data_IF_926445090201
#
_entry.id   IF_926445090201
#
_cell.length_a   1.000
_cell.length_b   1.000
_cell.length_c   1.000
_cell.angle_alpha   90.00
_cell.angle_beta   90.00
_cell.angle_gamma   90.00
#
_symmetry.space_group_name_H-M   'P 1'
#
loop_
_entity.id
_entity.type
_entity.pdbx_description
1 polymer ?
#
# COMPACT_ATOMS: atom_id res chain seq x y z
N UNK A 1 15.02 36.64 33.89
CA UNK A 1 15.39 34.76 33.76
C UNK A 1 14.77 34.86 32.63
N UNK A 2 14.36 35.22 31.73
CA UNK A 2 13.77 34.20 30.51
C UNK A 2 14.68 34.39 29.27
N UNK A 3 16.14 34.47 28.80
CA UNK A 3 16.80 34.21 27.64
C UNK A 3 17.29 33.00 27.64
N UNK A 4 17.66 31.71 29.21
CA UNK A 4 18.20 30.90 29.17
C UNK A 4 17.19 29.80 28.82
N UNK A 5 15.83 30.49 29.19
CA UNK A 5 14.72 29.00 28.68
C UNK A 5 14.38 29.49 27.42
N UNK A 6 14.88 29.85 26.70
CA UNK A 6 14.50 29.93 25.28
C UNK A 6 15.84 29.06 24.53
N UNK A 7 16.72 29.58 25.01
CA UNK A 7 18.34 28.90 24.31
C UNK A 7 17.81 27.51 24.82
N UNK A 8 17.51 26.65 26.03
CA UNK A 8 17.63 25.31 26.30
C UNK A 8 16.53 24.81 25.58
N UNK A 9 15.18 25.44 25.01
CA UNK A 9 14.29 25.19 24.22
C UNK A 9 14.69 24.36 22.41
N UNK A 10 15.65 25.77 22.09
CA UNK A 10 16.31 25.72 21.04
C UNK A 10 17.49 24.72 20.89
N UNK A 11 18.10 24.20 21.84
CA UNK A 11 18.97 23.24 22.05
C UNK A 11 18.09 21.98 22.12
N UNK A 12 17.20 21.38 23.04
CA UNK A 12 16.29 20.23 22.87
C UNK A 12 15.84 20.20 21.26
N UNK A 13 15.71 21.11 20.85
CA UNK A 13 14.79 20.77 19.48
C UNK A 13 15.76 20.96 18.40
N UNK A 14 16.98 21.49 18.42
CA UNK A 14 18.01 21.31 17.61
C UNK A 14 18.66 19.81 17.84
N UNK A 15 18.54 19.45 19.54
CA UNK A 15 18.90 17.90 19.10
C UNK A 15 17.92 16.91 18.78
N UNK A 16 16.96 17.04 19.17
CA UNK A 16 15.40 16.21 18.91
C UNK A 16 15.49 15.98 16.69
N UNK A 17 15.93 16.82 16.53
CA UNK A 17 15.88 17.37 15.05
C UNK A 17 17.30 16.41 14.51
N UNK A 18 18.36 16.43 15.00
CA UNK A 18 19.49 15.38 14.28
C UNK A 18 19.28 14.36 14.86
N UNK A 19 18.83 13.84 16.09
CA UNK A 19 18.48 12.26 16.93
C UNK A 19 17.19 11.78 15.37
N UNK A 20 16.21 12.25 15.53
CA UNK A 20 15.66 11.67 14.51
C UNK A 20 15.40 11.56 13.20
N UNK A 21 17.06 12.24 12.53
CA UNK A 21 17.61 12.22 11.17
C UNK A 21 18.58 11.49 11.17
N UNK A 22 18.97 11.20 12.53
CA UNK A 22 20.09 9.93 12.46
C UNK A 22 19.48 8.52 13.15
N UNK A 23 18.31 8.77 13.03
CA UNK A 23 17.81 7.35 13.41
C UNK A 23 16.88 6.94 12.46
N UNK A 24 15.95 8.44 11.08
CA UNK A 24 15.64 7.82 9.83
C UNK A 24 16.64 7.29 8.53
N UNK A 25 18.36 8.14 8.88
CA UNK A 25 19.16 7.14 8.12
C UNK A 25 19.57 6.09 8.46
N UNK A 26 19.63 5.56 9.72
CA UNK A 26 19.82 4.44 9.91
C UNK A 26 18.58 3.17 9.74
N UNK A 27 17.53 3.80 9.65
CA UNK A 27 16.71 2.91 9.69
C UNK A 27 16.59 2.08 7.75
N UNK A 28 16.54 3.74 7.31
CA UNK A 28 16.56 3.30 5.35
C UNK A 28 18.07 2.34 5.28
N UNK A 29 19.27 2.54 5.80
CA UNK A 29 19.86 1.74 5.74
C UNK A 29 20.22 0.30 5.79
N UNK A 30 19.07 0.16 7.04
CA UNK A 30 18.87 -1.59 7.22
C UNK A 30 17.51 -1.57 6.07
N UNK A 31 16.79 -1.04 5.55
CA UNK A 31 15.62 -1.68 4.86
C UNK A 31 16.37 -1.76 3.45
N UNK A 32 17.52 -0.64 3.03
CA UNK A 32 18.60 -0.97 1.76
C UNK A 32 19.00 -2.55 1.66
N UNK A 33 19.46 -2.96 2.80
CA UNK A 33 19.83 -4.19 3.04
C UNK A 33 19.22 -5.14 3.10
N UNK A 34 18.15 -5.60 3.57
CA UNK A 34 17.16 -6.53 2.97
C UNK A 34 15.73 -6.53 1.87
N UNK A 35 15.73 -5.39 1.46
CA UNK A 35 14.64 -5.04 0.58
C UNK A 35 15.20 -4.31 -0.52
N UNK A 36 14.46 -4.72 -2.09
CA UNK A 36 14.64 -3.56 -2.77
C UNK A 36 14.27 -2.10 -2.88
N UNK A 37 14.91 -1.12 -3.41
CA UNK A 37 14.21 0.01 -3.75
C UNK A 37 12.89 0.37 -3.92
N UNK A 38 12.24 -0.83 -4.80
CA UNK A 38 10.95 -0.51 -5.01
C UNK A 38 10.06 -0.65 -4.06
N UNK A 39 10.25 -1.87 -3.05
CA UNK A 39 9.44 -2.11 -2.04
C UNK A 39 9.65 -0.88 -0.90
N UNK A 40 10.70 -0.36 -0.66
CA UNK A 40 11.21 0.96 -0.11
C UNK A 40 10.35 2.00 -0.06
N UNK A 41 10.30 2.69 -1.42
CA UNK A 41 9.64 3.44 -2.06
C UNK A 41 8.12 3.44 -2.05
N UNK A 42 7.09 2.13 -2.67
CA UNK A 42 6.38 2.16 -2.09
C UNK A 42 6.05 1.76 -0.70
N UNK A 43 6.49 1.45 0.39
CA UNK A 43 6.51 1.52 1.76
C UNK A 43 6.54 3.10 2.27
N UNK A 44 7.29 3.53 1.83
CA UNK A 44 7.47 5.06 2.61
C UNK A 44 6.87 6.09 1.89
N UNK A 45 6.68 6.18 0.67
CA UNK A 45 5.25 6.57 -0.53
C UNK A 45 4.46 5.74 -0.49
N UNK A 46 3.22 5.29 0.02
CA UNK A 46 2.22 4.52 -0.83
C UNK A 46 1.47 5.16 -1.42
N UNK A 47 0.78 4.73 -2.30
CA UNK A 47 -0.05 5.35 -3.50
C UNK A 47 -1.25 5.42 -3.02
N UNK A 48 -2.32 5.97 -3.41
CA UNK A 48 -3.96 5.77 -3.32
C UNK A 48 -4.36 4.87 -2.03
N UNK A 49 -3.30 5.34 -0.32
CA UNK A 49 -4.09 5.19 0.74
C UNK A 49 -4.84 5.76 0.90
N UNK A 50 -6.42 5.15 1.32
CA UNK A 50 -7.44 5.40 1.87
C UNK A 50 -8.82 4.87 1.48
N UNK A 51 -10.02 5.31 1.84
CA UNK A 51 -11.30 4.40 1.12
C UNK A 51 -11.83 5.24 1.02
N UNK A 52 -13.22 4.93 -0.59
CA UNK A 52 -14.05 5.66 -0.86
C UNK A 52 -15.46 5.77 0.35
N UNK A 53 -16.13 6.49 0.41
CA UNK A 53 -17.18 6.64 1.06
C UNK A 53 -18.26 5.13 0.32
N UNK A 54 -18.63 4.47 1.18
CA UNK A 54 -19.80 3.71 1.10
C UNK A 54 -21.09 3.55 0.53
N UNK A 55 -21.40 4.73 0.31
CA UNK A 55 -22.76 5.26 -0.21
C UNK A 55 -22.57 5.84 -2.04
N UNK A 56 -21.15 5.79 -2.41
CA UNK A 56 -20.90 5.86 -3.47
C UNK A 56 -21.31 4.84 -4.82
N UNK A 57 -21.86 4.84 -5.59
CA UNK A 57 -22.14 3.55 -6.30
C UNK A 57 -21.21 3.73 -7.47
N UNK A 58 -20.70 2.77 -8.03
CA UNK A 58 -19.80 1.58 -9.24
C UNK A 58 -18.87 1.79 -8.54
N UNK A 59 -18.97 1.15 -7.07
CA UNK A 59 -17.57 0.75 -6.18
C UNK A 59 -17.46 -0.64 -5.58
N UNK A 60 -16.50 -1.39 -6.08
CA UNK A 60 -15.89 -3.12 -6.12
C UNK A 60 -15.14 -2.52 -4.36
N UNK A 61 -15.96 -3.70 -3.48
CA UNK A 61 -15.01 -3.46 -2.22
C UNK A 61 -14.65 -4.90 -1.57
N UNK A 62 -13.12 -5.26 -1.85
CA UNK A 62 -12.90 -6.53 -1.07
C UNK A 62 -11.86 -6.44 0.56
N UNK A 63 -12.29 -7.55 0.91
CA UNK A 63 -11.11 -7.70 2.20
C UNK A 63 -10.68 -8.66 2.35
N UNK A 64 -9.52 -9.23 2.37
CA UNK A 64 -8.82 -9.93 2.35
C UNK A 64 -7.81 -10.32 3.78
N UNK A 65 -7.68 -11.66 4.21
CA UNK A 65 -6.56 -11.70 5.17
C UNK A 65 -5.71 -12.81 4.65
N UNK A 66 -4.22 -13.02 5.12
CA UNK A 66 -3.23 -14.28 5.11
C UNK A 66 -3.05 -14.42 6.62
N UNK A 67 -3.95 -15.35 6.86
CA UNK A 67 -3.99 -15.46 8.37
C UNK A 67 -2.56 -16.11 8.53
N UNK A 68 -1.49 -16.64 7.83
CA UNK A 68 0.01 -16.99 7.99
C UNK A 68 0.73 -16.00 9.00
N UNK A 69 0.29 -14.57 8.21
CA UNK A 69 1.29 -13.42 8.65
C UNK A 69 0.14 -12.72 9.70
N UNK A 70 -0.79 -12.84 9.38
CA UNK A 70 -1.68 -11.77 9.66
C UNK A 70 -1.75 -10.27 9.49
N UNK A 71 -1.34 -10.50 8.05
CA UNK A 71 -1.87 -9.25 6.83
C UNK A 71 -3.42 -9.27 6.40
N UNK A 72 -3.98 -8.18 6.59
CA UNK A 72 -4.97 -7.60 6.33
C UNK A 72 -5.36 -6.50 5.02
N UNK A 73 -5.75 -6.90 3.95
CA UNK A 73 -6.22 -5.87 2.86
C UNK A 73 -7.29 -5.20 2.74
N UNK A 74 -7.83 -4.44 2.67
CA UNK A 74 -9.20 -3.98 2.12
C UNK A 74 -9.30 -2.93 1.00
N UNK A 75 -9.08 -3.63 -0.01
CA UNK A 75 -9.20 -2.59 -1.64
C UNK A 75 -10.55 -2.23 -1.97
N UNK A 76 -10.94 -1.27 -2.26
CA UNK A 76 -12.17 -0.56 -3.01
C UNK A 76 -11.26 -0.04 -4.45
N UNK A 77 -12.32 -0.50 -5.64
CA UNK A 77 -11.70 -0.28 -6.82
C UNK A 77 -13.33 0.55 -7.40
N UNK A 78 -12.76 2.08 -8.15
CA UNK A 78 -14.15 2.75 -8.33
C UNK A 78 -14.24 2.74 -10.00
N UNK A 79 -15.16 2.15 -10.60
CA UNK A 79 -15.37 1.86 -11.85
C UNK A 79 -16.41 2.47 -12.82
N UNK A 80 -15.60 3.44 -13.94
CA UNK A 80 -16.82 4.04 -14.95
C UNK A 80 -17.93 2.73 -15.64
N UNK A 81 -18.93 3.47 -16.65
CA UNK A 81 -19.64 2.78 -16.97
C UNK A 81 -19.33 2.25 -18.39
N UNK A 82 -17.80 1.96 -19.06
CA UNK A 82 -17.21 1.76 -20.04
C UNK A 82 -16.78 0.66 -18.79
N UNK A 83 -16.52 -0.23 -18.25
CA UNK A 83 -15.83 -0.91 -16.93
C UNK A 83 -14.57 -0.58 -16.92
N UNK A 84 -13.89 0.39 -16.58
CA UNK A 84 -12.82 0.95 -16.53
C UNK A 84 -12.60 1.16 -15.37
N UNK A 85 -11.21 0.82 -14.51
CA UNK A 85 -11.15 1.13 -12.87
C UNK A 85 -10.82 2.80 -13.19
N UNK A 86 -11.69 3.43 -12.90
CA UNK A 86 -11.06 5.28 -12.60
C UNK A 86 -10.45 5.05 -11.39
N UNK A 87 -10.02 4.51 -10.26
CA UNK A 87 -9.84 5.33 -9.47
C UNK A 87 -9.71 3.72 -8.32
N UNK A 88 -8.80 3.42 -7.43
CA UNK A 88 -8.46 2.25 -6.69
C UNK A 88 -8.01 3.11 -5.21
N UNK A 89 -8.29 1.93 -3.92
CA UNK A 89 -7.73 2.96 -2.72
C UNK A 89 -7.54 1.60 -1.88
N UNK A 90 -7.21 1.74 -0.99
CA UNK A 90 -6.75 0.82 0.01
C UNK A 90 -6.16 0.76 1.20
N UNK A 91 -6.61 -0.15 2.07
CA UNK A 91 -6.01 0.05 3.65
C UNK A 91 -5.48 -1.33 3.83
N UNK A 92 -4.25 -1.56 4.61
CA UNK A 92 -3.57 -2.59 4.77
C UNK A 92 -3.24 -2.19 6.63
N UNK A 93 -3.84 -3.71 6.81
CA UNK A 93 -2.70 -3.59 8.29
C UNK A 93 -2.11 -4.76 7.91
N UNK A 94 -0.61 -4.64 8.12
CA UNK A 94 0.49 -5.66 7.84
C UNK A 94 1.86 -5.37 7.76
N UNK A 95 2.96 -6.00 7.25
CA UNK A 95 4.07 -5.46 6.51
C UNK A 95 4.40 -4.95 5.76
N UNK A 96 5.75 -3.96 5.74
CA UNK A 96 5.87 -3.23 4.70
C UNK A 96 6.00 -3.77 3.16
N UNK A 97 6.08 -5.17 3.14
CA UNK A 97 5.89 -5.90 2.15
C UNK A 97 4.14 -5.91 1.27
N UNK A 98 3.42 -6.31 2.53
CA UNK A 98 2.22 -6.02 2.10
C UNK A 98 1.54 -4.78 1.52
N UNK A 99 2.46 -3.79 2.27
CA UNK A 99 1.54 -2.23 2.09
C UNK A 99 2.43 -2.04 0.47
N UNK A 100 3.48 -2.23 0.50
CA UNK A 100 4.41 -1.95 -0.61
C UNK A 100 3.34 -2.55 -2.19
N UNK A 101 3.34 -3.96 -1.71
CA UNK A 101 2.41 -4.97 -2.85
C UNK A 101 0.73 -3.96 -3.01
N UNK A 102 0.18 -3.72 -1.91
CA UNK A 102 -0.75 -2.87 -1.84
C UNK A 102 -0.68 -1.61 -2.92
N UNK A 103 0.06 -0.79 -2.53
CA UNK A 103 0.16 0.33 -3.11
C UNK A 103 0.57 0.11 -4.35
N UNK A 104 1.48 -0.60 -5.24
CA UNK A 104 1.84 -1.44 -6.49
C UNK A 104 0.91 -1.77 -7.21
N UNK A 105 0.16 -3.06 -6.35
CA UNK A 105 -1.36 -3.16 -6.96
C UNK A 105 -2.40 -2.37 -7.41
N UNK A 106 -2.62 -1.43 -6.24
CA UNK A 106 -3.70 0.12 -7.21
C UNK A 106 -3.11 0.85 -8.05
N UNK A 107 -1.97 1.35 -8.18
CA UNK A 107 -1.00 2.14 -9.33
C UNK A 107 -1.49 1.39 -10.74
N UNK A 108 -1.05 -0.18 -10.43
CA UNK A 108 -1.06 -1.11 -11.97
C UNK A 108 -2.34 -1.41 -12.26
N UNK A 109 -3.79 -1.43 -11.55
CA UNK A 109 -4.84 -1.19 -12.32
C UNK A 109 -5.67 -0.31 -12.16
N UNK A 110 -5.65 1.11 -12.25
CA UNK A 110 -6.20 2.28 -12.41
C UNK A 110 -5.69 2.69 -13.73
N UNK A 111 -6.82 3.15 -14.67
CA UNK A 111 -6.76 2.92 -15.79
C UNK A 111 -6.92 1.72 -16.77
N UNK A 112 -6.91 0.41 -16.06
CA UNK A 112 -7.32 -0.79 -16.89
C UNK A 112 -8.51 -0.85 -16.87
N UNK A 113 -8.81 -2.34 -17.70
CA UNK A 113 -10.54 -2.23 -17.80
C UNK A 113 -10.50 -3.71 -16.84
N UNK A 114 -11.37 -3.69 -16.27
CA UNK A 114 -11.60 -4.80 -15.07
C UNK A 114 -11.38 -6.50 -15.55
N UNK A 115 -11.67 -6.94 -17.08
CA UNK A 115 -11.43 -7.95 -17.46
C UNK A 115 -9.87 -7.99 -17.79
N UNK A 116 -9.06 -7.24 -17.78
CA UNK A 116 -7.24 -7.14 -17.68
C UNK A 116 -6.86 -6.75 -16.40
N UNK A 117 -7.85 -6.37 -15.79
CA UNK A 117 -7.25 -6.55 -13.72
C UNK A 117 -7.43 -7.77 -13.62
N UNK A 118 -8.32 -8.03 -14.04
CA UNK A 118 -8.74 -9.59 -13.25
C UNK A 118 -7.40 -10.47 -13.23
N UNK A 119 -6.64 -10.13 -14.45
CA UNK A 119 -5.69 -11.26 -15.03
C UNK A 119 -4.35 -10.74 -14.16
N UNK A 120 -4.12 -9.64 -13.58
CA UNK A 120 -3.06 -9.87 -12.21
C UNK A 120 -2.74 -11.25 -11.67
N UNK A 121 -1.18 -11.43 -11.80
CA UNK A 121 -0.75 -12.33 -11.35
C UNK A 121 0.48 -12.30 -9.86
N UNK A 122 -0.12 -12.75 -8.78
CA UNK A 122 1.13 -12.76 -7.96
C UNK A 122 2.55 -12.47 -8.55
N UNK A 123 3.32 -13.62 -9.50
CA UNK A 123 4.09 -13.17 -9.79
C UNK A 123 4.60 -12.18 -10.78
N UNK A 124 3.54 -11.30 -10.92
CA UNK A 124 4.05 -9.99 -11.99
C UNK A 124 4.00 -8.93 -10.55
N UNK A 125 3.52 -8.93 -9.62
CA UNK A 125 3.77 -8.20 -8.31
C UNK A 125 4.91 -8.51 -7.99
N UNK A 126 5.25 -9.65 -7.44
CA UNK A 126 6.80 -10.02 -6.81
C UNK A 126 7.72 -9.85 -7.47
N UNK A 127 7.74 -10.11 -9.03
CA UNK A 127 9.11 -9.88 -9.81
C UNK A 127 8.90 -8.39 -9.82
N UNK A 128 7.85 -7.34 -10.21
CA UNK A 128 8.30 -5.73 -9.72
C UNK A 128 8.99 -5.51 -8.91
N UNK A 129 8.29 -5.77 -7.45
CA UNK A 129 8.72 -5.12 -6.43
C UNK A 129 10.24 -5.83 -5.87
N UNK A 130 10.14 -7.38 -6.61
CA UNK A 130 11.57 -8.19 -6.18
C UNK A 130 11.47 -8.40 -4.82
N UNK A 131 10.20 -9.07 -4.59
CA UNK A 131 9.82 -10.05 -3.34
C UNK A 131 10.90 -10.77 -2.62
N UNK A 132 11.47 -11.18 -2.08
CA UNK A 132 12.27 -12.29 -1.53
C UNK A 132 10.98 -13.07 -1.09
N UNK A 133 11.60 -14.63 -1.68
CA UNK A 133 10.68 -15.93 -1.14
C UNK A 133 9.65 -15.82 -0.32
N UNK A 134 9.76 -15.35 1.01
CA UNK A 134 9.30 -15.17 2.03
C UNK A 134 7.82 -14.62 2.30
N UNK A 135 8.01 -13.69 1.86
CA UNK A 135 7.43 -12.53 1.36
C UNK A 135 6.09 -12.40 0.66
N UNK A 136 6.16 -13.55 -0.63
CA UNK A 136 5.25 -13.88 -1.88
C UNK A 136 4.15 -14.01 -1.53
N UNK A 137 3.80 -14.14 0.21
CA UNK A 137 2.26 -14.54 0.20
C UNK A 137 1.80 -12.71 0.10
N UNK A 138 2.45 -11.50 0.42
CA UNK A 138 2.05 -10.77 0.69
C UNK A 138 1.60 -9.96 -0.95
N UNK A 139 2.55 -10.77 -2.32
CA UNK A 139 1.72 -10.68 -3.64
C UNK A 139 0.47 -11.27 -4.15
N UNK A 140 0.49 -12.40 -3.06
CA UNK A 140 -0.71 -13.51 -3.08
C UNK A 140 -1.83 -12.41 -2.73
N UNK A 141 -1.85 -11.70 -1.60
CA UNK A 141 -3.24 -10.94 -0.98
C UNK A 141 -3.55 -10.15 -1.99
N UNK A 142 -2.73 -9.48 -2.51
CA UNK A 142 -2.84 -8.22 -3.46
C UNK A 142 -3.59 -8.54 -4.25
N UNK A 143 -3.50 -9.64 -5.38
CA UNK A 143 -4.08 -10.70 -6.26
C UNK A 143 -5.26 -11.07 -6.24
N UNK A 144 -5.25 -11.68 -5.04
CA UNK A 144 -6.86 -12.27 -4.28
C UNK A 144 -7.73 -11.25 -4.44
N UNK A 145 -7.03 -9.52 -3.63
CA UNK A 145 -8.04 -8.62 -3.38
C UNK A 145 -8.54 -7.85 -4.41
N UNK A 146 -7.34 -7.73 -5.71
CA UNK A 146 -7.73 -7.48 -6.96
C UNK A 146 -9.59 -8.59 -7.48
N UNK A 147 -8.86 -9.29 -7.30
CA UNK A 147 -10.33 -10.54 -8.06
C UNK A 147 -11.40 -10.51 -7.54
N UNK A 148 -11.63 -10.08 -5.55
CA UNK A 148 -12.96 -10.19 -5.09
C UNK A 148 -13.28 -9.20 -5.24
N UNK A 149 -12.68 -7.58 -5.36
CA UNK A 149 -13.55 -6.52 -5.70
C UNK A 149 -13.45 -6.34 -6.96
N UNK A 150 -13.08 -7.16 -8.00
CA UNK A 150 -14.04 -6.93 -9.03
C UNK A 150 -14.94 -7.73 -8.85
N UNK A 151 -15.27 -8.75 -8.39
CA UNK A 151 -16.38 -9.77 -8.53
C UNK A 151 -17.54 -9.42 -8.09
N UNK A 152 -17.08 -8.63 -6.89
CA UNK A 152 -18.33 -7.68 -5.89
C UNK A 152 -18.18 -6.60 -6.43
N UNK A 153 -18.03 -5.87 -7.40
CA UNK A 153 -18.55 -5.21 -8.12
C UNK A 153 -19.56 -5.54 -9.27
N UNK A 154 -19.10 -6.75 -9.84
CA UNK A 154 -19.84 -7.14 -10.95
C UNK A 154 -20.88 -7.47 -9.73
N UNK A 155 -21.32 -8.36 -8.94
CA UNK A 155 -22.20 -8.77 -8.10
C UNK A 155 -23.40 -7.41 -7.68
N UNK A 156 -23.22 -6.63 -7.46
CA UNK A 156 -23.26 -4.66 -7.43
C UNK A 156 -24.54 -4.50 -8.83
N UNK A 157 -23.71 -4.72 -9.60
CA UNK A 157 -24.46 -4.59 -11.31
C UNK A 157 -25.45 -4.87 -11.73
N UNK A 158 -25.56 -6.46 -11.17
CA UNK A 158 -26.55 -7.56 -11.54
C UNK A 158 -27.18 -7.50 -10.50
#
# INVERSE_FOLDING_TARGET
IPYYFIILLFYMFSNYSRHCYKFKYNYNLFLTKYYHTRIIDHYENPRNVGSFNSKEKNIGTAIVGAPACGDVMKLQIKVDDLGFIEDAKFKTFGCGSAIASSSYTTEYIIGKHINEAVKIKNSDISKYLKLPPVKLHCSMLAEDSVKLAINNYKKIQF
#
